data_IF_858648388252
#
_entry.id   IF_858648388252
#
_cell.length_a   1.000
_cell.length_b   1.000
_cell.length_c   1.000
_cell.angle_alpha   90.00
_cell.angle_beta   90.00
_cell.angle_gamma   90.00
#
_symmetry.space_group_name_H-M   'P 1'
#
loop_
_entity.id
_entity.type
_entity.pdbx_description
1 polymer ?
#
# COMPACT_ATOMS: atom_id res chain seq x y z
N UNK A 1 -2.36 2.84 2.86
CA UNK A 1 -1.28 4.39 2.80
C UNK A 1 -1.27 4.57 1.30
N UNK A 2 -1.07 5.48 0.86
CA UNK A 2 -0.28 5.98 -0.11
C UNK A 2 1.19 5.13 -0.61
N UNK A 3 1.13 4.63 -1.76
CA UNK A 3 2.38 4.25 -2.00
C UNK A 3 3.61 5.37 -2.57
N UNK A 4 4.22 5.79 -1.59
CA UNK A 4 5.60 6.43 -1.47
C UNK A 4 6.83 6.28 -1.47
N UNK A 5 7.83 6.62 -1.95
CA UNK A 5 9.64 6.54 -1.43
C UNK A 5 9.44 6.70 -0.21
N UNK A 6 8.73 7.86 0.35
CA UNK A 6 9.11 8.41 1.37
C UNK A 6 8.34 7.34 2.85
N UNK A 7 7.41 6.89 2.67
CA UNK A 7 6.46 5.64 3.27
C UNK A 7 7.15 4.34 3.26
N UNK A 8 7.96 4.07 2.07
CA UNK A 8 8.39 2.70 1.93
C UNK A 8 9.91 2.31 2.59
N UNK A 9 10.96 3.78 2.78
CA UNK A 9 12.23 3.84 3.51
C UNK A 9 11.52 3.96 4.99
N UNK A 10 10.66 4.52 5.74
CA UNK A 10 10.39 4.85 7.27
C UNK A 10 10.28 3.68 7.32
N UNK A 11 8.86 2.88 6.45
CA UNK A 11 8.88 1.07 6.74
C UNK A 11 9.38 0.05 6.05
N UNK A 12 10.78 0.06 5.61
CA UNK A 12 11.19 -0.86 5.12
C UNK A 12 11.75 -1.76 5.91
N UNK A 13 11.51 -1.76 7.72
CA UNK A 13 11.71 -2.99 8.12
C UNK A 13 10.48 -3.85 8.48
N UNK A 14 9.27 -3.52 7.62
CA UNK A 14 8.21 -3.95 7.81
C UNK A 14 7.56 -4.73 6.55
N UNK A 15 7.35 -6.06 6.54
CA UNK A 15 6.28 -6.62 5.20
C UNK A 15 5.33 -5.62 4.97
N UNK A 16 5.29 -4.96 3.43
CA UNK A 16 4.79 -3.88 2.58
C UNK A 16 4.34 -4.42 1.30
N UNK A 17 2.82 -4.92 1.57
CA UNK A 17 2.10 -4.92 0.39
C UNK A 17 1.23 -4.07 -0.40
N UNK A 18 1.65 -4.30 -2.01
CA UNK A 18 0.94 -2.97 -2.47
C UNK A 18 -0.69 -3.56 -2.80
N UNK A 19 -1.13 -2.50 -2.67
CA UNK A 19 -2.33 -2.60 -3.18
C UNK A 19 -3.06 -1.64 -4.37
N UNK A 20 -3.33 -2.98 -6.00
CA UNK A 20 -3.13 -2.07 -7.27
C UNK A 20 -4.69 -0.98 -6.73
N UNK A 21 -5.13 0.52 -7.03
CA UNK A 21 -5.97 0.93 -6.48
C UNK A 21 -6.07 1.67 -8.15
N UNK A 22 -7.75 1.41 -8.55
CA UNK A 22 -8.71 1.66 -9.75
C UNK A 22 -9.25 3.17 -9.62
N UNK A 23 -8.81 4.29 -9.23
CA UNK A 23 -9.48 4.83 -9.26
C UNK A 23 -9.81 5.69 -10.49
N UNK A 24 -10.98 6.03 -10.94
CA UNK A 24 -11.25 7.02 -12.45
C UNK A 24 -11.16 8.41 -11.53
N UNK A 25 -10.24 9.06 -12.31
CA UNK A 25 -10.07 10.57 -12.05
C UNK A 25 -11.63 11.25 -13.21
N UNK A 26 -12.24 12.03 -12.64
CA UNK A 26 -13.75 12.52 -13.81
C UNK A 26 -13.19 13.17 -14.22
N UNK A 27 -12.40 13.24 -15.95
CA UNK A 27 -12.02 14.22 -16.73
C UNK A 27 -10.28 15.09 -16.48
N UNK A 28 -9.53 14.25 -15.53
CA UNK A 28 -8.17 14.10 -16.32
C UNK A 28 -7.70 13.56 -16.58
N UNK A 29 -5.88 13.71 -16.71
CA UNK A 29 -5.33 12.70 -16.99
C UNK A 29 -4.60 11.67 -15.48
N UNK A 30 -5.09 10.32 -15.79
CA UNK A 30 -5.26 9.57 -14.36
C UNK A 30 -3.53 9.64 -13.87
N UNK A 31 -3.75 9.69 -12.97
CA UNK A 31 -2.13 9.93 -11.74
C UNK A 31 -2.32 8.37 -11.27
N UNK A 32 -1.06 7.35 -12.24
CA UNK A 32 -0.70 6.02 -11.43
C UNK A 32 -0.71 6.08 -10.05
N UNK A 33 -2.05 5.72 -9.06
CA UNK A 33 -1.45 6.11 -7.77
C UNK A 33 -1.96 4.34 -7.31
N UNK A 34 -0.69 4.26 -6.47
CA UNK A 34 -1.09 2.72 -5.67
C UNK A 34 -1.05 3.43 -4.00
N UNK A 35 -1.26 2.31 -3.25
CA UNK A 35 -1.62 2.26 -1.83
C UNK A 35 -0.52 0.36 -1.50
N UNK A 36 -0.58 1.01 -0.11
CA UNK A 36 0.41 -0.08 0.57
C UNK A 36 -0.01 -0.56 2.29
N UNK A 37 0.14 -1.77 1.98
CA UNK A 37 -0.55 -2.40 3.45
C UNK A 37 0.86 -2.52 4.34
N UNK A 38 1.36 -2.29 5.50
CA UNK A 38 2.42 -2.79 6.28
C UNK A 38 1.51 -3.59 7.28
N UNK A 39 2.39 -4.44 7.41
CA UNK A 39 2.43 -5.33 8.47
C UNK A 39 3.18 -5.81 9.53
N UNK A 40 2.81 -6.11 10.62
CA UNK A 40 3.78 -6.20 12.36
C UNK A 40 4.06 -7.33 12.31
N UNK A 41 4.25 -8.06 11.85
CA UNK A 41 4.42 -9.67 11.52
C UNK A 41 4.09 -10.14 12.83
N UNK A 42 3.27 -10.10 13.36
CA UNK A 42 2.38 -11.01 15.03
C UNK A 42 1.87 -11.60 14.31
N UNK A 43 1.90 -12.71 15.42
CA UNK A 43 1.16 -14.30 14.97
C UNK A 43 0.08 -14.04 16.21
N UNK A 44 -1.40 -14.93 15.86
CA UNK A 44 -1.29 -15.34 14.39
C UNK A 44 -1.44 -14.11 13.65
N UNK A 45 -1.29 -14.16 12.56
CA UNK A 45 -1.89 -13.23 11.56
C UNK A 45 -3.30 -13.42 10.89
N UNK A 46 -3.48 -11.96 10.60
CA UNK A 46 -4.99 -11.65 10.02
C UNK A 46 -5.32 -12.17 9.25
N UNK A 47 -6.14 -13.51 8.86
CA UNK A 47 -6.72 -14.25 7.97
C UNK A 47 -6.76 -13.49 6.64
N UNK A 48 -7.27 -12.60 6.57
CA UNK A 48 -7.67 -11.91 5.24
C UNK A 48 -6.87 -10.96 4.91
N UNK A 49 -5.69 -11.15 5.28
CA UNK A 49 -4.62 -9.90 4.91
C UNK A 49 -3.73 -10.72 3.53
N UNK A 50 -3.39 -9.48 2.54
CA UNK A 50 -2.49 -9.80 1.00
C UNK A 50 -1.61 -11.12 1.41
#
# INVERSE_FOLDING_TARGET
MNDRPEVREVFSSFRICEVPLTYTIAGGEGKSVSEVIIMDHKEPSVINLP
#
